data_IF_786320035359
#
_entry.id   IF_786320035359
#
_cell.length_a   1.000
_cell.length_b   1.000
_cell.length_c   1.000
_cell.angle_alpha   90.00
_cell.angle_beta   90.00
_cell.angle_gamma   90.00
#
_symmetry.space_group_name_H-M   'P 1'
#
loop_
_entity.id
_entity.type
_entity.pdbx_description
1 polymer ?
#
# COMPACT_ATOMS: atom_id res chain seq x y z
N UNK A 1 21.82 -1.34 6.42
CA UNK A 1 20.53 -0.65 6.99
C UNK A 1 19.96 0.18 5.88
N UNK A 2 20.09 1.03 4.70
CA UNK A 2 18.90 1.50 3.82
C UNK A 2 18.42 -0.19 2.61
N UNK A 3 19.34 -1.00 2.66
CA UNK A 3 18.85 -1.78 1.57
C UNK A 3 17.63 -2.75 2.33
N UNK A 4 18.24 -2.92 4.15
CA UNK A 4 17.19 -3.95 5.14
C UNK A 4 15.97 -2.83 5.17
N UNK A 5 15.59 -1.67 5.21
CA UNK A 5 14.89 -1.16 5.85
C UNK A 5 13.81 -1.05 3.79
N UNK A 6 14.72 -0.91 2.54
CA UNK A 6 13.69 -1.04 1.59
C UNK A 6 12.89 -2.40 1.26
N UNK A 7 13.86 -3.27 1.64
CA UNK A 7 13.24 -4.98 1.21
C UNK A 7 12.54 -5.58 2.58
N UNK A 8 12.42 -4.90 3.87
CA UNK A 8 11.05 -5.14 4.61
C UNK A 8 9.56 -4.18 4.17
N UNK A 9 10.51 -2.83 3.10
CA UNK A 9 8.93 -2.32 3.01
C UNK A 9 8.33 -2.80 1.63
N UNK A 10 9.11 -3.52 0.68
CA UNK A 10 8.92 -4.35 -0.33
C UNK A 10 8.02 -5.54 0.64
N UNK A 11 8.08 -6.22 1.30
CA UNK A 11 7.70 -7.46 1.88
C UNK A 11 6.39 -6.89 2.20
N UNK A 12 5.98 -5.73 2.67
CA UNK A 12 5.08 -5.29 3.97
C UNK A 12 3.68 -4.78 2.08
N UNK A 13 4.72 -4.00 1.09
CA UNK A 13 3.94 -3.74 -0.05
C UNK A 13 3.49 -4.87 -0.67
N UNK A 14 3.62 -6.31 -0.63
CA UNK A 14 3.39 -7.65 -1.13
C UNK A 14 2.50 -7.72 -0.64
N UNK A 15 2.52 -8.20 1.18
CA UNK A 15 1.10 -8.40 2.21
C UNK A 15 0.06 -7.43 2.22
N UNK A 16 0.32 -6.33 1.25
CA UNK A 16 -0.97 -5.24 1.48
C UNK A 16 -1.17 -5.12 0.33
N UNK A 17 -1.15 -5.56 -1.07
CA UNK A 17 -1.15 -5.36 -1.85
C UNK A 17 -2.16 -6.95 -2.05
N UNK A 18 -2.05 -8.09 -1.28
CA UNK A 18 -2.95 -8.86 -1.01
C UNK A 18 -4.26 -9.18 -0.33
N UNK A 19 -3.97 -8.81 0.94
CA UNK A 19 -5.15 -8.07 1.69
C UNK A 19 -6.11 -7.00 1.09
N UNK A 20 -5.26 -5.52 0.19
CA UNK A 20 -6.37 -5.17 -0.45
C UNK A 20 -7.12 -5.62 -1.17
N UNK A 21 -6.86 -6.32 -1.84
CA UNK A 21 -7.54 -7.14 -2.92
C UNK A 21 -8.94 -7.71 -2.18
N UNK A 22 -8.49 -8.19 -1.31
CA UNK A 22 -9.73 -9.48 -0.76
C UNK A 22 -10.38 -8.26 0.49
N UNK A 23 -9.92 -7.20 0.63
CA UNK A 23 -10.99 -6.20 1.29
C UNK A 23 -11.47 -5.27 0.45
N UNK A 24 -11.02 -5.15 -0.46
CA UNK A 24 -11.38 -4.28 -1.54
C UNK A 24 -12.62 -4.96 -2.22
N UNK A 25 -12.71 -6.27 -2.27
CA UNK A 25 -14.01 -7.32 -2.54
C UNK A 25 -15.01 -7.14 -1.49
N UNK A 26 -14.63 -7.26 -0.83
CA UNK A 26 -15.48 -7.02 0.14
C UNK A 26 -16.36 -5.65 0.46
N UNK A 27 -15.85 -4.84 0.24
CA UNK A 27 -16.14 -3.50 0.55
C UNK A 27 -17.03 -2.94 -0.73
N UNK A 28 -16.64 -3.65 -1.96
CA UNK A 28 -17.29 -3.34 -3.30
C UNK A 28 -18.46 -4.38 -3.43
N UNK A 29 -18.80 -5.59 -2.76
CA UNK A 29 -20.30 -6.22 -2.74
C UNK A 29 -20.98 -5.58 -1.40
N UNK A 30 -20.42 -4.90 -0.54
CA UNK A 30 -21.27 -3.50 0.38
C UNK A 30 -21.88 -2.60 -0.14
N UNK A 31 -21.50 -1.81 -1.44
CA UNK A 31 -21.85 -0.83 -1.42
C UNK A 31 -22.01 -0.25 -3.01
N UNK A 32 -20.82 -1.22 -3.81
CA UNK A 32 -20.27 -0.78 -5.35
C UNK A 32 -20.63 -1.98 -5.95
N UNK A 33 -21.48 -2.55 -6.33
CA UNK A 33 -21.42 -4.50 -7.28
C UNK A 33 -20.78 -3.47 -8.49
N UNK A 34 -19.69 -3.38 -8.88
CA UNK A 34 -19.61 -2.67 -10.19
C UNK A 34 -17.73 -2.82 -10.22
N UNK A 35 -17.26 -3.21 -11.15
CA UNK A 35 -15.61 -2.59 -11.53
C UNK A 35 -14.97 -1.45 -11.05
N UNK A 36 -16.04 -0.52 -11.42
CA UNK A 36 -15.63 0.86 -10.98
C UNK A 36 -14.96 1.53 -9.39
N UNK A 37 -16.10 0.35 -8.83
CA UNK A 37 -16.24 0.59 -7.22
C UNK A 37 -14.89 -0.48 -6.62
N UNK A 38 -14.51 -1.55 -7.46
CA UNK A 38 -13.36 -2.64 -6.87
C UNK A 38 -12.48 -1.92 -7.48
N UNK A 39 -11.98 -0.86 -8.45
CA UNK A 39 -10.84 -0.34 -8.72
C UNK A 39 -10.45 0.72 -8.01
N UNK A 40 -11.92 1.15 -7.22
CA UNK A 40 -11.66 2.81 -6.34
C UNK A 40 -10.88 2.10 -4.95
N UNK A 41 -11.42 0.83 -4.27
CA UNK A 41 -11.20 0.24 -3.44
C UNK A 41 -9.50 -0.35 -3.55
N UNK A 42 -9.33 -0.97 -4.84
CA UNK A 42 -8.47 -1.59 -4.54
C UNK A 42 -6.90 -0.39 -4.72
N UNK A 43 -7.13 1.03 -5.39
CA UNK A 43 -6.77 2.24 -5.36
C UNK A 43 -6.31 2.58 -4.03
N UNK A 44 -7.30 2.48 -3.38
CA UNK A 44 -7.41 3.61 -1.87
C UNK A 44 -6.65 2.64 -1.29
N UNK A 45 -6.77 1.29 -0.91
CA UNK A 45 -6.47 0.88 -0.03
C UNK A 45 -4.75 0.11 -0.52
N UNK A 46 -4.45 0.09 -1.42
CA UNK A 46 -3.10 0.23 -2.00
C UNK A 46 -2.00 1.49 -1.39
N UNK A 47 -2.52 2.85 -1.21
CA UNK A 47 -2.11 3.68 -0.89
C UNK A 47 -1.68 3.71 0.45
N UNK A 48 -1.93 2.75 1.41
CA UNK A 48 -1.71 2.59 2.54
C UNK A 48 -0.32 2.35 2.60
N UNK A 49 0.26 1.36 1.63
CA UNK A 49 1.88 0.58 2.03
C UNK A 49 2.66 1.94 1.29
N UNK A 50 2.18 2.97 0.80
CA UNK A 50 3.46 3.98 0.24
C UNK A 50 3.37 5.32 1.82
N UNK A 51 2.62 5.07 2.54
CA UNK A 51 3.46 5.57 3.86
C UNK A 51 4.99 5.26 4.84
N UNK A 52 4.66 3.83 4.88
CA UNK A 52 5.91 3.73 5.27
C UNK A 52 7.41 4.10 3.68
N UNK A 53 7.11 4.07 2.80
CA UNK A 53 7.74 4.10 2.11
C UNK A 53 8.20 5.23 1.89
N UNK A 54 7.04 6.43 1.92
CA UNK A 54 7.69 7.86 2.23
C UNK A 54 8.68 8.23 3.33
N UNK A 55 8.32 7.64 4.30
CA UNK A 55 8.73 7.98 5.63
C UNK A 55 10.57 7.26 5.46
N UNK A 56 10.61 6.35 4.99
CA UNK A 56 12.27 5.54 4.63
C UNK A 56 12.66 6.47 3.84
N UNK A 57 12.12 7.05 2.85
CA UNK A 57 12.18 8.03 1.98
C UNK A 57 13.15 9.24 2.33
N UNK A 58 11.92 9.90 3.21
CA UNK A 58 12.57 11.14 3.89
C UNK A 58 13.69 10.98 4.72
N UNK A 59 13.45 9.88 5.66
CA UNK A 59 14.60 9.52 6.86
C UNK A 59 15.67 9.69 5.76
N UNK A 60 16.25 9.20 4.96
CA UNK A 60 17.37 8.87 3.97
C UNK A 60 17.94 10.62 3.62
N UNK A 61 16.61 10.96 3.39
CA UNK A 61 16.97 12.55 2.50
C UNK A 61 17.58 13.11 3.57
N UNK A 62 16.82 13.21 4.87
CA UNK A 62 17.33 14.18 5.62
C UNK A 62 18.48 13.95 6.73
N UNK A 63 18.58 12.62 6.63
CA UNK A 63 19.86 12.25 6.97
C UNK A 63 21.17 12.25 6.25
N UNK A 64 21.42 12.41 4.66
CA UNK A 64 21.77 12.52 3.99
C UNK A 64 22.25 13.87 3.89
N UNK A 65 21.60 15.20 3.97
CA UNK A 65 21.87 16.09 4.10
C UNK A 65 23.01 17.00 5.55
#
# INVERSE_FOLDING_TARGET
MRMLLILLWEIITAVQSFLSYGTAYRLTKNGGDNGASLFGWILVLNFASLVPGLGIYLWFKCKDE
#
